data_IF_974822942650
#
_entry.id   IF_974822942650
#
_cell.length_a   1.000
_cell.length_b   1.000
_cell.length_c   1.000
_cell.angle_alpha   90.00
_cell.angle_beta   90.00
_cell.angle_gamma   90.00
#
_symmetry.space_group_name_H-M   'P 1'
#
loop_
_entity.id
_entity.type
_entity.pdbx_description
1 polymer ?
#
# COMPACT_ATOMS: atom_id res chain seq x y z
N UNK A 1 12.47 -20.36 -8.35
CA UNK A 1 11.89 -19.40 -8.64
C UNK A 1 12.94 -18.63 -9.78
N UNK A 2 12.83 -17.45 -10.18
CA UNK A 2 13.38 -16.90 -11.75
C UNK A 2 13.71 -17.79 -12.71
N UNK A 3 12.76 -18.76 -13.14
CA UNK A 3 13.85 -19.52 -14.08
C UNK A 3 13.21 -18.97 -15.34
N UNK A 4 12.57 -18.06 -15.79
CA UNK A 4 12.69 -17.15 -17.04
C UNK A 4 13.68 -16.11 -16.82
N UNK A 5 14.37 -15.84 -16.13
CA UNK A 5 15.73 -14.64 -15.59
C UNK A 5 16.82 -15.21 -16.94
N UNK A 6 17.66 -14.70 -17.76
CA UNK A 6 18.90 -14.63 -18.37
C UNK A 6 19.91 -13.69 -17.99
N UNK A 7 21.32 -13.84 -18.43
CA UNK A 7 21.60 -12.40 -18.00
C UNK A 7 21.78 -11.52 -18.78
N UNK A 8 20.89 -11.35 -19.83
CA UNK A 8 20.50 -10.19 -20.74
C UNK A 8 19.10 -9.76 -20.12
N UNK A 9 18.12 -10.30 -18.92
CA UNK A 9 17.15 -9.50 -18.60
C UNK A 9 17.80 -8.52 -17.51
N UNK A 10 17.15 -7.19 -18.05
CA UNK A 10 17.38 -5.66 -17.12
C UNK A 10 16.39 -5.62 -16.19
N UNK A 11 15.39 -5.68 -16.46
CA UNK A 11 14.45 -5.51 -15.13
C UNK A 11 13.41 -6.86 -15.12
N UNK A 12 13.41 -6.84 -13.70
CA UNK A 12 12.54 -7.95 -13.10
C UNK A 12 10.96 -7.53 -12.51
N UNK A 13 9.88 -7.91 -12.95
CA UNK A 13 9.08 -6.90 -12.29
C UNK A 13 8.13 -8.10 -11.94
N UNK A 14 7.77 -7.60 -10.19
CA UNK A 14 6.66 -8.72 -10.05
C UNK A 14 5.64 -7.57 -9.64
N UNK A 15 4.24 -8.25 -10.81
CA UNK A 15 3.20 -7.63 -10.95
C UNK A 15 2.63 -7.83 -9.65
N UNK A 16 1.36 -7.23 -9.80
CA UNK A 16 0.27 -7.06 -8.15
C UNK A 16 0.45 -8.21 -7.40
N UNK A 17 1.65 -8.01 -6.39
CA UNK A 17 1.97 -8.55 -5.42
C UNK A 17 1.17 -8.26 -3.98
N UNK A 18 0.65 -9.67 -3.49
CA UNK A 18 -0.14 -9.71 -2.54
C UNK A 18 0.60 -8.95 -1.01
N UNK A 19 -0.25 -8.27 -0.14
CA UNK A 19 -0.22 -7.92 0.91
C UNK A 19 0.37 -8.27 1.60
N UNK A 20 0.51 -10.07 1.78
CA UNK A 20 2.12 -10.79 2.50
C UNK A 20 3.39 -11.15 1.92
N UNK A 21 3.36 -10.30 0.97
CA UNK A 21 4.70 -10.40 -0.41
C UNK A 21 6.34 -9.70 1.18
N UNK A 22 6.61 -10.71 0.96
CA UNK A 22 8.08 -10.45 1.83
C UNK A 22 9.12 -9.69 0.83
N UNK A 23 9.34 -8.95 1.19
CA UNK A 23 9.94 -7.87 0.15
C UNK A 23 11.91 -8.02 0.76
N UNK A 24 12.04 -8.58 2.23
CA UNK A 24 13.57 -8.87 2.62
C UNK A 24 13.95 -9.77 1.74
N UNK A 25 13.23 -10.90 1.11
CA UNK A 25 13.50 -12.11 0.15
C UNK A 25 14.50 -11.12 -0.93
N UNK A 26 14.18 -9.69 -1.47
CA UNK A 26 14.73 -9.21 -2.60
C UNK A 26 15.84 -8.38 -1.96
N UNK A 27 16.62 -8.40 -0.86
CA UNK A 27 17.15 -7.27 -0.47
C UNK A 27 18.99 -7.92 -1.13
N UNK A 28 18.95 -9.18 -1.21
CA UNK A 28 20.57 -10.04 -1.81
C UNK A 28 20.16 -9.55 -3.33
N UNK A 29 18.76 -10.07 -3.95
CA UNK A 29 19.33 -9.92 -5.33
C UNK A 29 19.43 -8.25 -5.53
N UNK A 30 18.63 -7.16 -4.83
CA UNK A 30 19.16 -6.06 -4.79
C UNK A 30 20.67 -5.35 -4.71
N UNK A 31 21.51 -5.78 -3.93
CA UNK A 31 22.61 -5.60 -3.47
C UNK A 31 23.47 -6.55 -3.84
N UNK A 32 23.33 -7.79 -3.79
CA UNK A 32 24.87 -8.97 -4.15
C UNK A 32 24.77 -9.69 -5.50
N UNK A 33 23.78 -9.10 -6.87
CA UNK A 33 23.18 -9.77 -7.78
C UNK A 33 22.36 -10.92 -7.36
N UNK A 34 21.85 -11.53 -8.59
CA UNK A 34 20.93 -12.66 -8.35
C UNK A 34 21.99 -14.40 -8.72
N UNK A 35 21.77 -14.98 -8.08
CA UNK A 35 22.17 -16.18 -8.54
C UNK A 35 20.53 -17.23 -9.16
N UNK A 36 21.15 -17.67 -9.94
CA UNK A 36 20.04 -18.33 -10.94
C UNK A 36 19.97 -19.90 -10.64
N UNK A 37 19.48 -20.52 -10.03
CA UNK A 37 19.37 -22.27 -9.81
C UNK A 37 17.98 -22.88 -11.25
N UNK A 38 18.61 -23.41 -12.01
CA UNK A 38 17.83 -23.53 -13.37
C UNK A 38 17.49 -25.34 -12.76
N UNK A 39 16.21 -25.75 -12.95
CA UNK A 39 16.42 -27.49 -12.81
C UNK A 39 17.18 -28.49 -13.96
N UNK A 40 17.81 -28.62 -12.98
CA UNK A 40 18.81 -29.64 -13.77
C UNK A 40 20.27 -28.86 -14.58
N UNK A 41 20.70 -27.83 -14.44
CA UNK A 41 21.63 -26.99 -14.26
C UNK A 41 22.75 -26.65 -13.32
N UNK A 42 23.81 -25.94 -13.59
CA UNK A 42 24.68 -25.54 -12.96
C UNK A 42 23.94 -24.56 -12.30
N UNK A 43 24.48 -23.75 -10.63
CA UNK A 43 23.93 -22.48 -10.17
C UNK A 43 24.70 -21.96 -10.74
N UNK A 44 24.31 -20.52 -11.76
CA UNK A 44 24.80 -19.20 -12.06
C UNK A 44 24.85 -18.18 -11.92
N UNK A 45 25.61 -17.34 -11.09
CA UNK A 45 25.32 -16.02 -10.35
C UNK A 45 25.45 -14.99 -11.62
N UNK A 46 24.96 -13.37 -11.56
CA UNK A 46 25.06 -12.88 -12.20
C UNK A 46 25.27 -11.67 -11.39
N UNK A 47 26.51 -10.65 -11.78
CA UNK A 47 27.24 -9.93 -10.17
C UNK A 47 26.10 -8.48 -11.17
N UNK A 48 26.16 -8.19 -9.48
CA UNK A 48 25.14 -6.99 -9.56
C UNK A 48 25.58 -5.63 -10.56
N UNK A 49 26.79 -5.54 -10.96
CA UNK A 49 27.01 -4.64 -12.27
C UNK A 49 25.45 -4.78 -13.42
N UNK A 50 25.29 -5.99 -13.61
CA UNK A 50 24.84 -7.23 -14.60
C UNK A 50 23.33 -7.32 -14.18
N UNK A 51 23.28 -6.95 -12.63
CA UNK A 51 21.82 -7.93 -12.39
C UNK A 51 20.87 -7.27 -12.60
N UNK A 52 19.58 -7.72 -13.08
CA UNK A 52 18.34 -6.81 -13.13
C UNK A 52 17.79 -5.83 -12.34
N UNK A 53 17.62 -4.66 -12.79
CA UNK A 53 16.17 -3.80 -12.00
C UNK A 53 15.36 -4.13 -11.21
N UNK A 54 15.04 -4.19 -10.05
CA UNK A 54 13.55 -4.86 -9.69
C UNK A 54 12.45 -3.46 -9.35
N UNK A 55 11.50 -4.19 -10.00
CA UNK A 55 10.48 -3.25 -10.29
C UNK A 55 9.11 -4.24 -9.45
N UNK A 56 8.28 -3.41 -9.26
CA UNK A 56 7.32 -4.30 -8.00
C UNK A 56 6.20 -3.40 -8.29
N UNK A 57 4.74 -3.84 -8.58
CA UNK A 57 3.24 -2.79 -8.42
C UNK A 57 2.71 -4.05 -7.24
N UNK A 58 2.20 -3.73 -6.93
CA UNK A 58 0.77 -3.94 -5.48
C UNK A 58 -0.45 -2.57 -5.56
N UNK A 59 -1.31 -3.34 -4.88
CA UNK A 59 -2.37 -2.05 -4.24
C UNK A 59 -2.46 -2.15 -2.71
N UNK A 60 -0.83 -2.33 -1.82
CA UNK A 60 -0.85 -2.57 -1.14
C UNK A 60 0.46 -1.63 -0.22
N UNK A 61 0.37 -0.78 1.41
CA UNK A 61 1.57 -0.28 1.52
C UNK A 61 2.52 -1.88 1.62
N UNK A 62 3.70 -1.44 1.54
CA UNK A 62 5.04 -1.94 1.64
C UNK A 62 5.34 -2.13 3.25
N UNK A 63 5.31 -3.31 3.67
CA UNK A 63 6.11 -3.81 4.84
C UNK A 63 7.34 -3.62 5.11
N UNK A 64 7.52 -3.16 6.18
CA UNK A 64 9.08 -2.86 6.62
C UNK A 64 9.61 -1.52 7.35
N UNK A 65 10.37 -1.82 8.02
CA UNK A 65 10.92 -0.64 8.83
C UNK A 65 12.44 -0.83 9.08
N UNK A 66 13.20 0.49 9.25
CA UNK A 66 14.72 1.10 9.47
C UNK A 66 15.46 1.33 7.80
N UNK A 67 16.82 1.84 8.26
CA UNK A 67 17.71 2.43 7.35
C UNK A 67 18.07 1.76 6.37
N UNK A 68 18.10 0.00 6.38
CA UNK A 68 18.19 -0.78 5.46
C UNK A 68 17.46 -1.18 4.48
N UNK A 69 15.99 -0.75 4.98
CA UNK A 69 14.67 -1.06 4.12
C UNK A 69 14.61 0.20 2.92
N UNK A 70 14.70 1.57 3.49
CA UNK A 70 14.25 2.95 3.30
C UNK A 70 15.32 3.03 2.25
N UNK A 71 16.74 2.64 1.96
CA UNK A 71 17.60 2.39 1.18
C UNK A 71 17.47 1.82 -0.26
N UNK A 72 16.68 0.82 0.35
CA UNK A 72 16.72 -0.34 -1.32
C UNK A 72 15.40 -0.46 -2.16
N UNK A 73 14.39 1.15 -1.49
CA UNK A 73 12.77 1.10 -1.84
C UNK A 73 13.01 2.43 -2.58
N UNK A 74 12.68 2.55 -3.46
CA UNK A 74 11.82 4.02 -4.30
C UNK A 74 10.33 3.86 -4.65
N UNK A 75 9.58 4.16 -3.87
CA UNK A 75 8.25 4.11 -3.55
C UNK A 75 7.33 4.98 -4.55
N UNK A 76 6.34 5.21 -5.46
CA UNK A 76 5.89 5.80 -6.06
C UNK A 76 4.54 5.52 -6.11
N UNK A 77 3.50 6.13 -5.73
CA UNK A 77 2.32 6.59 -5.63
C UNK A 77 1.12 7.00 -6.66
N UNK A 78 0.71 6.12 -7.35
CA UNK A 78 -0.10 6.71 -8.66
C UNK A 78 -1.43 7.24 -8.02
N UNK A 79 -2.18 8.21 -8.22
CA UNK A 79 -3.21 8.97 -7.74
C UNK A 79 -4.65 8.45 -8.05
N UNK A 80 -5.46 8.22 -8.01
CA UNK A 80 -6.98 7.20 -8.57
C UNK A 80 -7.65 8.53 -8.94
N UNK A 81 -7.48 8.32 -10.45
CA UNK A 81 -7.85 8.87 -10.89
C UNK A 81 -9.25 8.39 -12.14
N UNK A 82 -8.82 7.04 -12.58
CA UNK A 82 -9.84 6.45 -13.20
C UNK A 82 -10.81 5.47 -11.87
N UNK A 83 -11.90 5.54 -12.40
CA UNK A 83 -13.17 4.69 -11.68
C UNK A 83 -13.68 3.30 -12.31
N UNK A 84 -14.58 3.02 -11.50
CA UNK A 84 -15.59 1.98 -12.54
C UNK A 84 -16.10 2.39 -13.44
N UNK A 85 -16.39 3.66 -13.36
CA UNK A 85 -17.18 3.87 -14.54
C UNK A 85 -16.81 5.32 -15.77
N UNK A 86 -15.57 5.59 -15.37
CA UNK A 86 -14.46 6.32 -16.09
C UNK A 86 -13.18 5.82 -16.29
N UNK A 87 -12.98 5.22 -17.12
CA UNK A 87 -11.87 4.53 -17.57
C UNK A 87 -11.12 5.17 -18.60
N UNK A 88 -9.56 4.91 -18.70
CA UNK A 88 -8.60 5.36 -19.98
C UNK A 88 -9.68 4.83 -21.15
N UNK A 89 -10.30 3.95 -21.51
CA UNK A 89 -10.85 3.51 -22.94
C UNK A 89 -11.83 4.47 -22.70
N UNK A 90 -12.54 4.43 -21.47
CA UNK A 90 -13.88 6.10 -21.70
C UNK A 90 -13.32 7.13 -22.14
N UNK A 91 -11.84 7.74 -21.25
CA UNK A 91 -11.66 8.93 -21.95
C UNK A 91 -11.30 9.39 -23.51
N UNK A 92 -10.39 8.16 -23.77
CA UNK A 92 -9.96 8.36 -25.14
C UNK A 92 -10.52 7.57 -26.25
N UNK A 93 -11.48 6.63 -26.13
CA UNK A 93 -12.29 6.24 -26.68
C UNK A 93 -11.43 5.02 -27.60
N UNK A 94 -10.20 4.37 -27.39
CA UNK A 94 -9.76 3.65 -27.69
C UNK A 94 -8.46 3.09 -26.58
N UNK A 95 -8.19 1.85 -27.00
CA UNK A 95 -7.03 0.95 -26.00
C UNK A 95 -5.68 1.74 -26.49
N UNK A 96 -5.18 2.06 -24.51
CA UNK A 96 -3.90 2.90 -25.12
C UNK A 96 -2.85 2.50 -24.94
N UNK A 97 -1.68 2.27 -26.11
CA UNK A 97 -0.68 1.67 -26.84
C UNK A 97 -1.02 0.28 -27.90
N UNK A 98 -2.09 -0.31 -27.58
CA UNK A 98 -2.24 -0.56 -28.85
C UNK A 98 -3.05 -0.60 -30.12
N UNK A 99 -3.54 0.74 -30.20
CA UNK A 99 -4.51 1.27 -30.88
C UNK A 99 -3.62 2.72 -31.58
N UNK A 100 -2.39 2.89 -31.02
CA UNK A 100 -1.81 4.09 -31.48
C UNK A 100 -1.22 3.92 -32.23
N UNK A 101 -1.50 5.34 -33.45
CA UNK A 101 -0.63 5.25 -34.49
C UNK A 101 0.45 6.07 -34.23
N UNK A 102 1.61 6.05 -35.76
CA UNK A 102 2.71 6.31 -35.66
C UNK A 102 3.50 7.84 -34.69
N UNK A 103 2.50 8.77 -35.24
CA UNK A 103 2.82 10.04 -34.52
C UNK A 103 2.55 9.98 -32.94
N UNK A 104 1.69 9.38 -32.37
CA UNK A 104 0.94 9.13 -31.28
C UNK A 104 2.50 8.20 -30.53
N UNK A 105 3.32 7.11 -31.10
CA UNK A 105 4.29 6.53 -30.34
C UNK A 105 5.26 7.71 -30.42
N UNK A 106 6.08 8.34 -31.49
CA UNK A 106 6.81 9.38 -31.89
C UNK A 106 6.44 10.45 -30.61
N UNK A 107 5.07 10.67 -30.10
CA UNK A 107 5.07 11.86 -29.18
C UNK A 107 5.09 11.25 -27.54
N UNK A 108 5.11 9.50 -27.28
CA UNK A 108 5.38 8.51 -26.40
C UNK A 108 6.92 9.09 -26.45
N UNK A 109 7.69 8.10 -27.39
CA UNK A 109 8.89 8.30 -27.20
C UNK A 109 9.70 9.38 -26.77
N UNK A 110 8.86 10.92 -27.51
CA UNK A 110 9.75 12.00 -26.87
C UNK A 110 9.56 12.48 -25.62
N UNK A 111 8.37 12.10 -25.13
CA UNK A 111 7.91 12.34 -23.54
C UNK A 111 9.09 11.16 -23.12
N UNK A 112 9.30 9.88 -23.03
CA UNK A 112 10.40 9.31 -22.41
C UNK A 112 11.60 9.63 -22.75
N UNK A 113 12.25 10.20 -23.86
CA UNK A 113 13.63 11.20 -24.07
C UNK A 113 13.20 12.44 -23.04
N UNK A 114 12.50 13.21 -22.99
CA UNK A 114 12.67 14.26 -21.95
C UNK A 114 12.53 13.73 -20.37
N UNK A 115 12.01 12.79 -19.90
CA UNK A 115 11.95 12.80 -19.20
C UNK A 115 13.66 11.57 -18.31
N UNK A 116 14.04 11.19 -19.71
CA UNK A 116 15.56 10.60 -19.40
C UNK A 116 16.53 11.95 -18.88
N UNK A 117 16.48 12.86 -20.22
CA UNK A 117 16.86 13.97 -19.63
C UNK A 117 16.75 14.39 -18.47
N UNK A 118 15.54 14.83 -17.94
CA UNK A 118 15.32 15.34 -16.40
C UNK A 118 16.33 14.40 -15.85
N UNK A 119 15.80 13.09 -15.87
CA UNK A 119 16.77 11.91 -15.20
C UNK A 119 18.76 12.43 -14.43
N UNK A 120 18.70 12.29 -16.05
CA UNK A 120 20.50 12.37 -15.99
C UNK A 120 20.45 13.68 -15.59
N UNK A 121 19.91 15.04 -15.19
CA UNK A 121 20.45 16.18 -14.61
C UNK A 121 20.27 16.14 -13.72
N UNK A 122 18.64 15.85 -12.94
CA UNK A 122 18.48 15.80 -11.42
C UNK A 122 18.33 14.30 -10.76
N UNK A 123 18.35 13.53 -11.35
CA UNK A 123 18.84 11.84 -10.55
C UNK A 123 17.15 11.71 -10.04
N UNK A 124 17.02 10.80 -9.56
CA UNK A 124 15.73 10.31 -9.42
C UNK A 124 14.81 11.40 -8.47
N UNK A 125 13.85 11.98 -8.56
CA UNK A 125 12.89 13.34 -8.09
C UNK A 125 11.98 12.58 -6.97
N UNK A 126 11.74 12.92 -5.97
CA UNK A 126 10.87 12.17 -4.38
C UNK A 126 9.67 12.89 -5.24
N UNK A 127 8.70 11.64 -5.64
CA UNK A 127 7.16 12.07 -5.34
C UNK A 127 7.18 12.90 -3.39
N UNK A 128 5.88 13.18 -3.51
CA UNK A 128 4.89 13.32 -2.49
C UNK A 128 4.08 12.38 -2.05
N UNK A 129 4.14 11.42 -0.97
CA UNK A 129 3.12 10.91 -1.03
C UNK A 129 1.87 11.86 -0.64
N UNK A 130 0.72 11.26 -1.26
CA UNK A 130 -0.68 11.88 -1.19
C UNK A 130 -1.27 10.76 0.06
N UNK A 131 -1.59 9.69 -0.35
CA UNK A 131 -2.32 8.87 0.65
C UNK A 131 -1.23 7.69 1.19
N UNK A 132 0.02 7.56 1.64
CA UNK A 132 0.75 7.56 2.22
C UNK A 132 0.62 6.44 3.80
N UNK A 133 0.29 7.68 4.52
CA UNK A 133 0.13 7.50 5.89
C UNK A 133 -1.27 6.81 5.92
N UNK A 134 -2.55 7.06 4.73
CA UNK A 134 -3.90 5.90 5.10
C UNK A 134 -3.50 4.80 4.68
N UNK A 135 -2.60 4.47 3.25
CA UNK A 135 -2.18 2.64 3.28
C UNK A 135 -1.27 2.09 4.19
N UNK A 136 -0.48 2.93 5.41
CA UNK A 136 -0.16 2.37 6.33
C UNK A 136 -1.03 2.06 7.07
N UNK A 137 -2.39 3.03 7.47
CA UNK A 137 -3.20 2.17 8.41
C UNK A 137 -3.96 1.27 8.24
N UNK A 138 -4.52 1.24 6.29
CA UNK A 138 -4.82 0.20 5.83
C UNK A 138 -4.24 -0.89 6.30
N UNK A 139 -2.51 -0.81 6.18
CA UNK A 139 -2.13 -1.98 6.23
C UNK A 139 -1.79 -2.09 7.74
N UNK A 140 -1.88 -1.45 8.89
CA UNK A 140 -2.06 -1.97 10.05
C UNK A 140 -3.28 -2.79 10.80
N UNK A 141 -4.31 -2.34 9.96
CA UNK A 141 -5.70 -2.16 10.42
C UNK A 141 -6.86 -3.65 9.77
N UNK A 142 -7.10 -2.45 8.40
CA UNK A 142 -7.44 -3.57 7.05
C UNK A 142 -8.28 -2.64 6.09
N UNK A 143 -8.69 -2.75 4.99
CA UNK A 143 -9.24 -2.14 4.26
C UNK A 143 -10.63 -1.69 4.99
N UNK A 144 -11.52 -2.46 5.07
CA UNK A 144 -12.85 -2.24 5.61
C UNK A 144 -12.63 -1.62 6.91
N UNK A 145 -11.89 -1.57 7.78
CA UNK A 145 -11.98 -0.83 9.04
C UNK A 145 -11.52 1.04 9.23
N UNK A 146 -10.80 0.81 7.55
CA UNK A 146 -10.42 2.31 7.31
C UNK A 146 -11.76 2.90 6.35
N UNK A 147 -12.14 2.34 5.78
CA UNK A 147 -13.20 2.45 5.21
C UNK A 147 -14.77 2.77 6.61
N UNK A 148 -14.69 2.09 7.18
CA UNK A 148 -15.46 2.29 8.33
C UNK A 148 -15.48 3.31 8.94
N UNK A 149 -14.28 3.74 9.22
CA UNK A 149 -13.96 4.71 9.84
C UNK A 149 -14.13 6.38 9.00
N UNK A 150 -14.74 6.19 7.72
CA UNK A 150 -14.87 7.46 6.79
C UNK A 150 -13.76 8.15 6.60
N UNK A 151 -12.53 7.58 6.50
CA UNK A 151 -11.13 7.95 5.71
C UNK A 151 -11.16 7.21 4.35
N UNK A 152 -12.14 6.51 3.70
CA UNK A 152 -12.26 6.59 2.60
C UNK A 152 -13.47 6.13 1.93
N UNK A 153 -14.07 6.79 0.46
CA UNK A 153 -15.19 7.34 0.14
C UNK A 153 -15.99 8.06 0.57
N UNK A 154 -16.14 8.70 2.46
CA UNK A 154 -17.08 9.82 2.77
C UNK A 154 -16.54 10.72 3.11
N UNK A 155 -17.18 11.87 3.03
CA UNK A 155 -17.18 13.20 3.20
C UNK A 155 -16.95 13.94 4.63
N UNK A 156 -17.14 11.94 5.51
CA UNK A 156 -16.95 12.68 7.14
C UNK A 156 -16.30 11.27 8.02
N UNK A 157 -16.11 11.73 9.32
CA UNK A 157 -15.66 10.95 10.25
C UNK A 157 -16.66 10.01 10.62
N UNK A 158 -16.98 8.41 10.67
CA UNK A 158 -17.67 7.64 11.35
C UNK A 158 -18.04 8.79 12.95
N UNK A 159 -19.61 8.88 13.31
CA UNK A 159 -19.82 9.75 14.42
C UNK A 159 -19.55 9.33 15.40
N UNK A 160 -19.46 7.90 15.47
CA UNK A 160 -19.22 6.91 16.59
C UNK A 160 -17.91 6.86 17.41
N UNK A 161 -16.69 7.75 16.33
CA UNK A 161 -15.24 7.43 16.76
C UNK A 161 -15.43 9.16 16.84
N UNK A 162 -16.14 10.13 17.01
CA UNK A 162 -15.85 11.11 17.71
C UNK A 162 -14.95 11.83 18.54
N UNK A 163 -14.15 12.99 18.95
CA UNK A 163 -12.98 12.88 20.39
C UNK A 163 -14.16 13.18 21.25
N UNK A 164 -14.05 13.77 22.45
CA UNK A 164 -14.52 14.63 23.44
C UNK A 164 -15.83 13.62 24.37
N UNK A 165 -15.71 12.45 23.86
CA UNK A 165 -17.19 11.79 24.10
C UNK A 165 -16.49 10.59 24.68
N UNK A 166 -17.56 9.42 25.34
CA UNK A 166 -17.06 8.23 25.91
C UNK A 166 -17.68 7.11 24.78
N UNK A 167 -16.58 6.60 24.60
CA UNK A 167 -17.08 5.90 23.34
C UNK A 167 -16.81 4.15 23.96
N UNK A 168 -18.26 3.50 23.86
CA UNK A 168 -18.22 2.35 25.23
C UNK A 168 -17.58 1.16 23.85
N UNK A 169 -16.51 0.21 24.49
CA UNK A 169 -15.94 -0.73 23.41
C UNK A 169 -16.38 -1.60 23.14
N UNK A 170 -17.33 -2.11 24.25
CA UNK A 170 -18.40 -3.60 23.43
C UNK A 170 -19.48 -3.03 22.57
N UNK A 171 -20.07 -2.16 22.36
CA UNK A 171 -20.94 -1.05 21.35
C UNK A 171 -19.86 -0.65 20.17
N UNK A 172 -18.92 -0.41 20.39
CA UNK A 172 -18.20 0.34 19.26
C UNK A 172 -17.59 -1.13 18.71
N UNK A 173 -17.62 -2.45 18.50
CA UNK A 173 -16.90 -3.81 18.37
C UNK A 173 -18.29 -4.14 17.56
N UNK A 174 -19.71 -4.23 17.93
CA UNK A 174 -20.55 -5.19 17.79
C UNK A 174 -20.73 -3.70 16.55
N UNK A 175 -20.74 -2.77 16.58
CA UNK A 175 -21.58 -1.69 15.46
C UNK A 175 -20.56 -1.99 14.29
N UNK A 176 -19.11 -2.47 14.69
CA UNK A 176 -17.97 -2.57 13.45
C UNK A 176 -18.80 -4.27 12.66
N UNK A 177 -19.10 -5.03 13.60
CA UNK A 177 -19.18 -6.49 13.48
C UNK A 177 -20.50 -6.44 12.42
N UNK A 178 -21.72 -5.82 12.95
CA UNK A 178 -22.77 -5.73 12.08
C UNK A 178 -22.87 -4.93 10.54
N UNK A 179 -21.91 -3.57 10.57
CA UNK A 179 -21.02 -3.11 9.22
C UNK A 179 -21.04 -4.26 8.44
N UNK A 180 -19.82 -5.03 8.94
CA UNK A 180 -18.66 -5.75 8.23
C UNK A 180 -18.85 -7.44 9.25
N UNK A 181 -19.75 -8.03 8.66
CA UNK A 181 -20.38 -9.29 8.92
C UNK A 181 -19.06 -10.39 8.87
N UNK A 182 -18.10 -10.09 7.59
CA UNK A 182 -17.21 -10.98 7.86
C UNK A 182 -16.21 -11.12 8.93
N UNK A 183 -15.92 -9.70 9.34
CA UNK A 183 -15.05 -10.19 10.88
C UNK A 183 -15.63 -10.26 11.98
N UNK A 184 -16.80 -10.99 12.02
CA UNK A 184 -18.02 -11.72 13.32
C UNK A 184 -17.12 -12.95 13.50
N UNK A 185 -17.34 -13.40 14.86
CA UNK A 185 -16.68 -14.49 15.97
C UNK A 185 -17.34 -15.87 14.91
N UNK A 186 -15.91 -16.74 14.61
CA UNK A 186 -16.62 -17.55 13.50
C UNK A 186 -16.64 -17.49 12.28
N UNK A 187 -16.13 -16.18 11.27
CA UNK A 187 -16.34 -16.33 9.72
C UNK A 187 -14.92 -16.18 9.83
N UNK A 188 -15.04 -16.10 8.01
CA UNK A 188 -13.66 -16.12 7.40
C UNK A 188 -12.25 -15.29 7.91
N UNK A 189 -12.71 -14.14 8.05
CA UNK A 189 -11.77 -13.33 8.59
C UNK A 189 -12.00 -12.43 10.31
N UNK A 190 -12.27 -13.83 11.15
CA UNK A 190 -12.55 -13.65 12.82
C UNK A 190 -11.50 -12.15 13.16
N UNK A 191 -12.28 -11.75 13.96
CA UNK A 191 -11.06 -10.38 14.48
C UNK A 191 -11.72 -10.44 16.33
N UNK A 192 -10.66 -11.02 17.41
CA UNK A 192 -10.80 -10.60 18.16
C UNK A 192 -11.02 -8.55 18.67
N UNK A 193 -11.76 -8.64 19.79
CA UNK A 193 -12.19 -7.39 20.62
C UNK A 193 -10.62 -6.32 20.75
N UNK A 194 -9.65 -7.46 21.11
CA UNK A 194 -8.24 -7.17 21.91
C UNK A 194 -7.79 -5.96 20.42
N UNK A 195 -7.67 -6.94 19.12
CA UNK A 195 -7.57 -6.59 17.80
C UNK A 195 -7.96 -5.40 17.39
N UNK A 196 -9.04 -5.51 17.56
CA UNK A 196 -10.23 -4.24 16.82
C UNK A 196 -9.91 -3.26 18.09
N UNK A 197 -9.56 -2.82 18.94
CA UNK A 197 -9.96 -2.10 19.93
C UNK A 197 -8.21 -1.75 19.88
N UNK A 198 -6.98 -2.60 19.36
CA UNK A 198 -5.81 -1.99 18.88
C UNK A 198 -5.94 -0.96 17.25
N UNK A 199 -6.54 -1.58 16.96
CA UNK A 199 -7.52 -0.58 15.33
C UNK A 199 -7.79 0.77 15.76
N UNK A 200 -8.54 0.86 16.49
CA UNK A 200 -9.55 2.07 17.23
C UNK A 200 -8.34 2.76 17.46
N UNK A 201 -7.20 2.42 18.94
CA UNK A 201 -6.23 2.87 19.15
C UNK A 201 -4.99 4.03 18.41
N UNK A 202 -4.61 2.73 16.67
CA UNK A 202 -4.20 3.61 15.66
C UNK A 202 -4.76 3.93 14.99
N UNK A 203 -6.25 4.47 14.85
CA UNK A 203 -6.83 5.47 13.77
C UNK A 203 -6.99 6.92 14.97
N UNK A 204 -6.75 6.58 16.25
CA UNK A 204 -7.34 7.77 17.27
C UNK A 204 -5.70 8.94 17.09
N UNK A 205 -4.52 7.82 17.35
CA UNK A 205 -3.13 8.21 16.97
C UNK A 205 -3.35 8.57 15.36
N UNK A 206 -3.48 7.83 14.13
CA UNK A 206 -3.53 8.64 13.07
C UNK A 206 -3.98 9.33 12.74
N UNK A 207 -5.67 9.72 13.18
CA UNK A 207 -5.96 10.96 12.30
C UNK A 207 -6.54 12.06 13.04
N UNK A 208 -6.76 12.17 14.47
CA UNK A 208 -6.47 13.40 15.82
C UNK A 208 -5.32 13.56 16.59
N UNK A 209 -4.22 12.77 15.67
CA UNK A 209 -2.90 12.80 16.94
C UNK A 209 -2.99 12.76 17.78
N UNK A 210 -3.73 11.66 18.78
CA UNK A 210 -4.25 11.62 20.03
C UNK A 210 -4.43 10.11 20.60
N UNK A 211 -3.41 9.98 21.19
CA UNK A 211 -3.39 8.55 22.26
C UNK A 211 -5.05 8.34 22.92
N UNK A 212 -5.63 6.90 22.64
CA UNK A 212 -7.54 6.92 22.76
C UNK A 212 -6.49 6.23 24.31
N UNK A 213 -7.14 6.74 25.27
CA UNK A 213 -6.59 5.71 26.98
C UNK A 213 -8.03 5.01 27.33
N UNK A 214 -7.94 3.99 28.04
CA UNK A 214 -8.76 3.24 28.61
C UNK A 214 -9.32 3.45 30.12
N UNK A 215 -10.65 3.60 30.00
CA UNK A 215 -11.48 3.87 31.38
C UNK A 215 -12.42 2.70 31.38
N UNK A 216 -13.34 3.22 32.59
CA UNK A 216 -13.98 2.48 33.21
C UNK A 216 -14.89 2.98 34.16
N UNK A 217 -16.43 2.64 33.76
CA UNK A 217 -17.77 3.22 35.19
C UNK A 217 -18.65 1.85 34.81
N UNK A 218 -19.55 2.57 35.61
CA UNK A 218 -20.80 1.38 35.73
C UNK A 218 -21.41 1.41 34.19
N UNK A 219 -21.09 1.74 33.01
CA UNK A 219 -21.62 1.08 32.07
C UNK A 219 -20.87 0.40 31.10
N UNK A 220 -19.26 0.27 31.38
CA UNK A 220 -18.54 -0.41 31.17
C UNK A 220 -16.84 -0.02 30.60
N UNK A 221 -16.22 -0.77 29.64
CA UNK A 221 -14.75 -0.04 29.70
C UNK A 221 -15.39 0.81 28.55
N UNK A 222 -14.54 2.10 28.47
CA UNK A 222 -14.79 2.84 26.92
C UNK A 222 -13.08 3.35 26.71
N UNK A 223 -13.23 4.10 25.70
CA UNK A 223 -12.14 4.90 25.39
C UNK A 223 -13.06 6.17 25.31
N UNK A 224 -11.54 7.32 25.70
CA UNK A 224 -11.80 8.46 25.69
C UNK A 224 -10.69 9.45 25.27
N UNK A 225 -10.84 10.13 24.47
CA UNK A 225 -9.72 10.89 23.62
C UNK A 225 -9.91 12.71 23.75
N UNK A 226 -9.49 13.38 23.72
CA UNK A 226 -9.50 14.43 23.85
C UNK A 226 -8.50 15.27 22.43
N UNK A 227 -9.14 16.05 21.74
CA UNK A 227 -8.79 17.34 21.20
C UNK A 227 -8.57 18.64 21.43
N UNK A 228 -7.44 18.56 21.62
CA UNK A 228 -7.43 20.69 21.85
C UNK A 228 -8.30 21.38 20.38
N UNK A 229 -8.91 21.58 21.01
CA UNK A 229 -10.31 22.32 19.63
C UNK A 229 -9.23 23.63 19.14
#
# INVERSE_FOLDING_TARGET
>A
AYQLVSADTQILCFDDVKRAFDFEKLFSVITEGLTLEKKNKDAFKIPFSKSPKVALTTNYAIKGKGSSFERRKWELELAQYYTKDFTPLVEFGRLMFGEWDDNEWCQFDNYMINNLQTYLEHGLLKSQFVNLKIRLLIAETGHEFVEWCGLLGSTSINDKLKPNSRIYKPDLYNDFIEDNPDFAPKSKFTISRIKFYQWVKAFCLFYYKVEATDDRDIGGRYFTFKTDD
#
